data_IF_976561091878
#
_entry.id   IF_976561091878
#
_cell.length_a   1.000
_cell.length_b   1.000
_cell.length_c   1.000
_cell.angle_alpha   90.00
_cell.angle_beta   90.00
_cell.angle_gamma   90.00
#
_symmetry.space_group_name_H-M   'P 1'
#
loop_
_entity.id
_entity.type
_entity.pdbx_description
1 polymer ?
#
# COMPACT_ATOMS: atom_id res chain seq x y z
N UNK A 1 54.03 -6.68 45.32
CA UNK A 1 54.81 -6.21 44.28
C UNK A 1 53.75 -5.60 42.93
N UNK A 2 53.16 -4.35 43.82
CA UNK A 2 52.30 -3.50 42.24
C UNK A 2 53.21 -3.75 40.76
N UNK A 3 53.53 -4.13 39.65
CA UNK A 3 53.71 -3.42 39.11
C UNK A 3 52.83 -2.75 38.30
N UNK A 4 53.12 -1.27 37.67
CA UNK A 4 52.42 -0.46 37.08
C UNK A 4 52.64 -0.94 36.06
N UNK A 5 51.43 -0.51 35.34
CA UNK A 5 51.22 -0.66 33.44
C UNK A 5 52.36 0.63 33.05
N UNK A 6 53.15 -0.10 31.37
CA UNK A 6 53.87 0.95 31.20
C UNK A 6 52.96 1.96 30.52
N UNK A 7 53.35 2.96 30.09
CA UNK A 7 52.51 4.05 29.43
C UNK A 7 52.12 3.56 28.07
N UNK A 8 53.19 2.92 27.41
CA UNK A 8 52.86 2.54 26.10
C UNK A 8 51.87 1.05 25.92
N UNK A 9 51.62 0.10 27.05
CA UNK A 9 50.91 -0.52 27.17
C UNK A 9 49.61 -0.17 27.41
N UNK A 10 48.95 1.18 27.74
CA UNK A 10 48.35 1.65 28.03
C UNK A 10 47.59 2.60 26.51
N UNK A 11 48.65 2.99 26.18
CA UNK A 11 48.42 3.11 24.59
C UNK A 11 47.99 2.42 23.59
N UNK A 12 48.58 1.02 23.35
CA UNK A 12 47.94 -0.08 23.30
C UNK A 12 46.99 -0.55 23.29
N UNK A 13 46.38 -0.40 24.58
CA UNK A 13 45.17 -1.06 24.61
C UNK A 13 44.29 -0.37 24.10
N UNK A 14 44.31 0.94 24.44
CA UNK A 14 43.20 2.34 24.03
C UNK A 14 43.07 2.59 22.08
N UNK A 15 44.57 2.40 21.68
CA UNK A 15 44.83 2.22 20.28
C UNK A 15 43.66 0.85 19.63
N UNK A 16 43.71 -0.57 20.47
CA UNK A 16 42.92 -1.73 19.96
C UNK A 16 41.59 -1.49 20.20
N UNK A 17 41.18 -1.17 21.52
CA UNK A 17 39.68 -0.81 22.32
C UNK A 17 38.88 0.18 20.95
N UNK A 18 39.62 1.25 20.39
CA UNK A 18 39.06 2.20 19.41
C UNK A 18 39.03 1.82 18.36
N UNK A 19 39.63 0.64 17.73
CA UNK A 19 39.05 -0.08 16.41
C UNK A 19 38.38 -1.11 16.88
N UNK A 20 38.44 -1.65 17.69
CA UNK A 20 36.87 -2.64 17.92
C UNK A 20 35.87 -1.79 17.91
N UNK A 21 35.85 -0.25 18.81
CA UNK A 21 34.76 0.23 18.41
C UNK A 21 34.18 0.37 17.47
N UNK A 22 35.18 1.01 16.80
CA UNK A 22 34.70 1.80 15.15
C UNK A 22 34.39 0.62 14.24
N UNK A 23 34.90 -0.36 14.77
CA UNK A 23 34.40 -2.07 13.85
C UNK A 23 32.27 -2.24 13.77
N UNK A 24 32.49 -1.55 15.06
CA UNK A 24 31.10 -2.21 15.60
C UNK A 24 30.24 -1.21 15.56
N UNK A 25 31.01 0.05 15.00
CA UNK A 25 29.94 1.27 15.14
C UNK A 25 29.28 1.40 13.46
N UNK A 26 30.52 0.75 12.98
CA UNK A 26 30.13 0.58 11.23
C UNK A 26 29.12 -0.66 11.15
N UNK A 27 29.83 -1.30 11.83
CA UNK A 27 28.28 -3.12 11.38
C UNK A 27 27.04 -2.54 12.05
N UNK A 28 26.97 -1.98 13.17
CA UNK A 28 25.55 -1.65 13.56
C UNK A 28 24.57 -0.20 12.83
N UNK A 29 25.65 0.77 12.17
CA UNK A 29 25.24 1.28 10.90
C UNK A 29 24.73 0.57 10.10
N UNK A 30 25.28 -0.14 9.24
CA UNK A 30 24.79 -1.17 8.18
C UNK A 30 23.54 -2.13 8.43
N UNK A 31 23.49 -2.41 9.91
CA UNK A 31 22.23 -3.19 10.48
C UNK A 31 21.10 -2.55 10.26
N UNK A 32 21.57 -0.78 10.54
CA UNK A 32 20.22 0.09 11.08
C UNK A 32 19.85 0.25 9.30
N UNK A 33 20.70 0.26 8.27
CA UNK A 33 19.84 0.58 6.98
C UNK A 33 19.09 -0.53 6.55
N UNK A 34 19.88 -2.17 6.92
CA UNK A 34 18.91 -3.24 6.52
C UNK A 34 17.80 -3.09 6.99
N UNK A 35 17.59 -2.67 8.57
CA UNK A 35 16.18 -2.73 9.18
C UNK A 35 15.29 -1.66 8.86
N UNK A 36 15.61 -0.56 8.26
CA UNK A 36 15.10 0.38 7.50
C UNK A 36 14.61 0.52 6.28
N UNK A 37 15.56 -0.38 5.72
CA UNK A 37 15.01 -0.44 4.26
C UNK A 37 14.03 -1.72 4.42
N UNK A 38 13.74 -2.79 5.06
CA UNK A 38 12.87 -3.99 5.40
C UNK A 38 11.90 -4.16 5.74
N UNK A 39 11.85 -2.81 6.76
CA UNK A 39 9.92 -2.77 6.96
C UNK A 39 9.54 -1.64 6.35
N UNK A 40 10.27 -0.89 4.95
CA UNK A 40 9.97 -0.13 4.27
C UNK A 40 9.37 -0.63 3.03
N UNK A 41 10.22 -1.84 2.82
CA UNK A 41 9.58 -3.14 1.63
C UNK A 41 8.44 -3.46 2.64
N UNK A 42 8.50 -4.13 3.46
CA UNK A 42 6.91 -5.08 4.21
C UNK A 42 6.19 -3.82 4.42
N UNK A 43 5.87 -2.69 4.65
CA UNK A 43 4.95 -1.57 4.64
C UNK A 43 4.50 -1.58 3.59
N UNK A 44 5.52 -1.30 2.26
CA UNK A 44 4.74 -1.66 0.86
C UNK A 44 4.17 -2.24 0.56
N UNK A 45 4.52 -3.72 0.83
CA UNK A 45 4.06 -5.03 0.81
C UNK A 45 2.51 -5.21 1.25
N UNK A 46 2.76 -5.07 2.30
CA UNK A 46 1.15 -4.92 3.31
C UNK A 46 0.26 -3.75 2.36
N UNK A 47 0.44 -2.90 1.69
CA UNK A 47 -0.01 -1.88 1.24
C UNK A 47 -0.89 -2.28 0.05
N UNK A 48 -0.35 -3.26 -0.78
CA UNK A 48 -0.12 -3.95 -2.09
C UNK A 48 -1.29 -4.59 -2.07
N UNK A 49 -0.69 -5.57 -0.86
CA UNK A 49 -1.59 -6.90 -0.32
C UNK A 49 -2.91 -6.49 -0.40
N UNK A 50 -3.54 -5.67 1.16
CA UNK A 50 -4.70 -5.59 1.04
C UNK A 50 -5.55 -4.16 0.54
N UNK A 51 -4.87 -3.26 -0.61
CA UNK A 51 -5.21 -2.93 -1.72
C UNK A 51 -5.98 -4.15 -2.69
N UNK A 52 -5.05 -4.56 -3.10
CA UNK A 52 -5.44 -6.13 -4.09
C UNK A 52 -6.69 -6.69 -3.25
N UNK A 53 -6.84 -7.23 -1.82
CA UNK A 53 -7.22 -7.91 -1.11
C UNK A 53 -8.91 -7.31 -1.21
N UNK A 54 -9.17 -5.60 -0.99
CA UNK A 54 -10.32 -5.11 -1.10
C UNK A 54 -10.99 -4.74 -2.40
N UNK A 55 -10.00 -4.45 -3.54
CA UNK A 55 -10.34 -4.34 -4.81
C UNK A 55 -10.61 -5.53 -5.36
N UNK A 56 -10.04 -6.76 -5.16
CA UNK A 56 -10.30 -7.85 -5.99
C UNK A 56 -11.76 -8.13 -5.02
N UNK A 57 -11.66 -7.80 -4.27
CA UNK A 57 -13.64 -8.56 -3.73
C UNK A 57 -14.72 -7.60 -4.17
N UNK A 58 -14.31 -5.87 -4.52
CA UNK A 58 -15.08 -5.26 -4.88
C UNK A 58 -15.47 -5.76 -6.27
N UNK A 59 -14.12 -5.56 -7.27
CA UNK A 59 -14.19 -6.02 -8.73
C UNK A 59 -15.24 -7.14 -8.97
N UNK A 60 -14.85 -8.54 -8.07
CA UNK A 60 -15.68 -10.12 -8.32
C UNK A 60 -17.02 -9.80 -7.61
N UNK A 61 -17.44 -9.03 -7.22
CA UNK A 61 -18.92 -8.97 -6.49
C UNK A 61 -19.74 -8.58 -7.41
N UNK A 62 -19.41 -7.55 -7.95
CA UNK A 62 -20.37 -6.25 -9.55
C UNK A 62 -20.94 -7.10 -10.27
N UNK A 63 -21.24 -6.98 -10.62
CA UNK A 63 -22.72 -7.59 -12.07
C UNK A 63 -22.46 -6.22 -12.77
N UNK A 64 -21.69 -5.09 -13.19
CA UNK A 64 -21.55 -4.47 -13.84
C UNK A 64 -20.33 -3.98 -14.35
N UNK A 65 -19.62 -3.66 -15.52
CA UNK A 65 -18.65 -3.24 -15.67
C UNK A 65 -17.91 -2.08 -14.77
N UNK A 66 -16.47 -1.91 -13.57
CA UNK A 66 -16.28 -1.06 -13.15
C UNK A 66 -16.01 0.41 -14.47
N UNK A 67 -16.43 1.67 -14.09
CA UNK A 67 -16.22 2.63 -14.48
C UNK A 67 -15.06 3.82 -13.58
N UNK A 68 -13.84 4.02 -14.78
CA UNK A 68 -12.86 4.70 -14.27
C UNK A 68 -13.22 6.22 -14.73
N UNK A 69 -13.03 7.20 -13.77
CA UNK A 69 -13.20 8.37 -13.69
C UNK A 69 -12.46 9.33 -13.07
N UNK A 70 -12.57 10.65 -13.48
CA UNK A 70 -11.13 11.76 -13.16
C UNK A 70 -9.94 11.32 -13.59
N UNK A 71 -10.15 10.67 -15.06
CA UNK A 71 -9.09 10.55 -16.00
C UNK A 71 -7.68 9.36 -15.21
N UNK A 72 -8.47 8.60 -14.41
CA UNK A 72 -7.65 7.20 -13.56
C UNK A 72 -7.81 7.14 -12.80
N UNK A 73 -8.32 8.54 -11.69
CA UNK A 73 -8.07 9.11 -10.51
C UNK A 73 -8.76 8.17 -9.44
N UNK A 74 -10.39 8.25 -10.21
CA UNK A 74 -11.14 7.42 -9.53
C UNK A 74 -11.81 6.07 -10.21
N UNK A 75 -11.80 5.32 -9.14
CA UNK A 75 -12.66 3.54 -9.85
C UNK A 75 -13.96 3.91 -9.03
N UNK A 76 -15.45 3.51 -9.51
CA UNK A 76 -16.13 3.29 -9.24
C UNK A 76 -16.69 2.15 -10.21
N UNK A 77 -17.48 0.76 -8.56
CA UNK A 77 -17.86 -0.16 -8.70
C UNK A 77 -19.74 -0.12 -8.21
N UNK A 78 -20.05 -0.57 -8.66
CA UNK A 78 -21.24 -1.04 -8.71
C UNK A 78 -21.81 -2.13 -8.05
N UNK A 79 -22.39 -2.07 -6.64
CA UNK A 79 -22.79 -3.46 -5.94
C UNK A 79 -24.50 -3.86 -5.96
N UNK A 80 -24.82 -4.63 -5.57
CA UNK A 80 -26.66 -5.12 -5.31
C UNK A 80 -26.43 -4.98 -4.00
N UNK A 81 -27.52 -4.73 -3.49
CA UNK A 81 -28.40 -4.94 -1.87
C UNK A 81 -28.31 -5.91 -1.18
N UNK A 82 -27.70 -5.94 0.33
CA UNK A 82 -27.52 -7.45 0.79
C UNK A 82 -26.24 -7.80 0.71
N UNK A 83 -25.09 -6.85 -0.70
CA UNK A 83 -23.39 -7.47 -0.41
C UNK A 83 -22.55 -6.73 0.53
N UNK A 84 -21.58 -7.48 0.86
CA UNK A 84 -20.53 -6.52 1.98
C UNK A 84 -19.98 -5.45 1.05
N UNK A 85 -19.85 -4.29 1.79
CA UNK A 85 -19.53 -3.30 0.81
C UNK A 85 -17.53 -3.07 1.73
N UNK A 86 -17.02 -2.34 0.69
CA UNK A 86 -15.46 -2.06 1.13
C UNK A 86 -15.41 -1.31 2.60
N UNK A 87 -15.77 -0.94 3.36
CA UNK A 87 -16.15 -1.01 4.63
C UNK A 87 -16.34 -1.84 5.30
N UNK A 88 -17.17 -3.15 4.95
CA UNK A 88 -17.48 -4.09 5.39
C UNK A 88 -18.87 -4.21 6.23
N UNK A 89 -19.38 -3.24 5.85
CA UNK A 89 -21.20 -2.84 6.23
C UNK A 89 -21.94 -3.90 4.76
N UNK A 90 -22.83 -3.34 5.27
CA UNK A 90 -24.14 -4.20 4.27
C UNK A 90 -25.29 -3.78 4.14
N UNK A 91 -25.22 -2.38 3.32
CA UNK A 91 -26.05 -1.80 2.80
C UNK A 91 -26.84 -2.49 2.43
N UNK A 92 -28.81 -2.27 2.70
CA UNK A 92 -29.46 -2.78 2.12
C UNK A 92 -30.60 -2.13 0.88
N UNK A 93 -29.73 -1.42 0.09
CA UNK A 93 -30.31 -0.93 -1.06
C UNK A 93 -28.92 -0.71 -2.05
N UNK A 94 -28.90 -1.30 -3.14
CA UNK A 94 -27.75 -1.00 -4.38
C UNK A 94 -27.25 0.23 -4.18
N UNK A 95 -25.82 0.38 -4.09
CA UNK A 95 -24.67 1.03 -3.82
C UNK A 95 -23.81 0.97 -5.02
N UNK A 96 -22.86 2.03 -5.00
CA UNK A 96 -21.73 2.12 -5.72
C UNK A 96 -20.51 2.25 -4.61
N UNK A 97 -19.15 2.02 -4.94
CA UNK A 97 -17.67 1.90 -3.82
C UNK A 97 -17.34 3.04 -5.10
N UNK A 98 -16.48 3.92 -4.58
CA UNK A 98 -15.84 5.06 -5.10
C UNK A 98 -14.43 5.18 -4.29
N UNK A 99 -13.58 4.40 -5.05
CA UNK A 99 -12.20 4.05 -4.66
C UNK A 99 -11.40 5.37 -5.28
N UNK A 100 -10.60 6.38 -4.24
CA UNK A 100 -10.06 7.13 -4.28
C UNK A 100 -8.52 7.38 -3.60
N UNK A 101 -7.98 8.13 -3.93
CA UNK A 101 -6.35 8.83 -2.99
C UNK A 101 -7.21 10.57 -2.74
N UNK A 102 -6.76 10.14 -1.00
CA UNK A 102 -6.94 11.26 -0.28
C UNK A 102 -5.86 11.29 1.12
N UNK A 103 -5.26 12.38 0.77
CA UNK A 103 -4.26 12.45 1.72
C UNK A 103 -3.44 11.33 2.11
N UNK A 104 -2.62 10.48 1.36
CA UNK A 104 -1.69 9.68 1.23
C UNK A 104 -2.97 8.04 1.45
N UNK A 105 -3.99 8.29 2.01
CA UNK A 105 -5.27 7.09 1.79
C UNK A 105 -5.93 7.03 0.83
N UNK A 106 -6.25 5.51 0.94
CA UNK A 106 -6.92 4.87 -0.12
C UNK A 106 -7.67 5.15 0.59
N UNK A 107 -9.15 5.65 -0.20
CA UNK A 107 -10.53 6.05 0.68
C UNK A 107 -11.25 5.21 -0.50
N UNK A 108 -12.37 4.54 0.34
CA UNK A 108 -13.65 4.52 -0.52
C UNK A 108 -15.26 5.20 0.43
N UNK A 109 -15.73 5.38 -0.72
CA UNK A 109 -17.14 6.02 -0.76
C UNK A 109 -18.35 5.44 -0.76
N UNK A 110 -19.06 4.82 -0.41
CA UNK A 110 -19.91 3.90 -1.01
C UNK A 110 -20.94 5.49 -1.31
N UNK A 111 -21.63 5.12 -1.98
CA UNK A 111 -22.69 6.19 -2.45
C UNK A 111 -23.81 5.50 -2.86
N UNK A 112 -25.39 5.78 -2.86
CA UNK A 112 -26.40 5.08 -3.30
C UNK A 112 -26.34 5.33 -4.46
N UNK A 113 -26.57 3.95 -5.56
CA UNK A 113 -26.48 3.94 -6.94
C UNK A 113 -27.61 4.89 -7.60
N UNK A 114 -28.81 5.09 -7.21
CA UNK A 114 -30.02 6.22 -7.51
C UNK A 114 -29.97 7.47 -6.62
N UNK A 115 -29.20 7.78 -6.32
CA UNK A 115 -29.43 9.55 -5.27
C UNK A 115 -28.16 9.65 -5.65
N UNK A 116 -27.19 8.94 -5.77
CA UNK A 116 -26.09 9.50 -6.12
C UNK A 116 -25.47 10.10 -4.38
N UNK A 117 -25.88 9.89 -3.34
CA UNK A 117 -25.81 10.64 -1.91
C UNK A 117 -24.64 9.83 -1.39
N UNK A 118 -23.60 10.13 -0.46
CA UNK A 118 -22.62 9.63 0.20
C UNK A 118 -23.32 8.47 1.38
N UNK A 119 -23.28 7.41 2.05
CA UNK A 119 -24.07 6.69 2.73
C UNK A 119 -22.65 6.56 3.65
N UNK A 120 -21.01 6.98 3.41
CA UNK A 120 -20.28 6.96 4.22
C UNK A 120 -18.85 6.38 3.81
N UNK A 121 -18.26 7.79 3.71
CA UNK A 121 -16.88 8.04 3.39
C UNK A 121 -15.96 6.82 4.34
N UNK A 122 -14.88 5.82 4.09
CA UNK A 122 -13.99 5.47 5.07
C UNK A 122 -12.55 5.56 4.81
N UNK A 123 -11.48 5.69 5.42
CA UNK A 123 -10.03 5.79 4.54
C UNK A 123 -9.82 4.23 5.11
N UNK A 124 -9.36 3.88 3.91
CA UNK A 124 -9.49 2.11 4.25
C UNK A 124 -7.84 1.74 4.74
N UNK A 125 -6.65 2.34 3.91
CA UNK A 125 -5.17 1.80 4.22
C UNK A 125 -4.88 3.36 4.05
N UNK A 126 -3.31 3.64 4.99
CA UNK A 126 -2.73 4.50 4.67
C UNK A 126 -1.20 4.17 4.07
N UNK A 127 -0.42 4.93 3.57
CA UNK A 127 0.54 5.36 2.74
C UNK A 127 0.40 4.25 1.03
N UNK A 128 -0.45 4.63 0.50
CA UNK A 128 -0.61 4.96 -0.62
C UNK A 128 0.08 6.60 -0.84
N UNK A 129 0.94 6.73 -2.00
CA UNK A 129 1.58 7.70 -2.36
C UNK A 129 0.91 8.37 -3.73
N UNK A 130 0.85 7.17 -4.72
CA UNK A 130 0.23 7.95 -5.88
C UNK A 130 -0.96 5.90 -6.21
N UNK A 131 -2.15 6.71 -6.94
CA UNK A 131 -2.77 5.50 -7.33
C UNK A 131 -3.62 6.09 -8.33
N UNK A 132 -3.70 5.12 -9.47
CA UNK A 132 -3.95 5.49 -10.73
C UNK A 132 -5.11 3.94 -11.33
N UNK A 133 -5.69 4.20 -11.72
CA UNK A 133 -6.51 3.17 -12.52
C UNK A 133 -6.67 3.14 -13.96
N UNK A 134 -6.26 2.10 -14.58
CA UNK A 134 -6.64 1.85 -16.12
C UNK A 134 -7.38 0.91 -16.66
N UNK A 135 -7.65 0.55 -17.52
CA UNK A 135 -8.58 -0.63 -17.97
C UNK A 135 -7.90 -1.27 -19.21
N UNK A 136 -7.53 -2.76 -18.94
CA UNK A 136 -7.17 -3.06 -20.27
C UNK A 136 -8.17 -4.05 -21.29
N UNK A 137 -7.53 -4.60 -22.12
CA UNK A 137 -8.39 -5.60 -23.19
C UNK A 137 -9.80 -5.16 -22.90
N UNK A 138 -10.20 -4.16 -23.49
CA UNK A 138 -12.01 -3.85 -23.53
C UNK A 138 -12.60 -3.86 -22.11
N UNK A 139 -12.12 -2.88 -21.23
CA UNK A 139 -12.62 -3.22 -19.72
C UNK A 139 -13.03 -4.34 -19.19
N UNK A 140 -11.98 -5.40 -19.55
CA UNK A 140 -12.49 -6.65 -18.57
C UNK A 140 -11.11 -6.95 -18.06
N UNK A 141 -10.34 -6.30 -17.70
CA UNK A 141 -9.27 -6.27 -16.75
C UNK A 141 -9.45 -4.86 -16.26
N UNK A 142 -9.00 -4.67 -15.12
CA UNK A 142 -8.74 -3.21 -14.09
C UNK A 142 -7.70 -3.25 -13.84
N UNK A 143 -6.67 -2.45 -14.03
CA UNK A 143 -5.29 -2.53 -13.91
C UNK A 143 -5.08 -0.95 -12.66
N UNK A 144 -4.37 -1.56 -11.45
CA UNK A 144 -4.48 -0.59 -10.23
C UNK A 144 -3.10 -0.10 -10.17
N UNK A 145 -2.51 0.47 -10.44
CA UNK A 145 -0.95 0.81 -10.39
C UNK A 145 -1.23 1.52 -8.93
N UNK A 146 -0.41 1.20 -7.91
CA UNK A 146 -0.30 1.55 -6.86
C UNK A 146 1.17 1.56 -6.46
N UNK A 147 1.23 3.08 -5.84
CA UNK A 147 2.61 3.96 -5.24
C UNK A 147 3.01 3.56 -4.07
N UNK A 148 3.27 2.66 -3.28
CA UNK A 148 3.48 3.26 -1.95
C UNK A 148 4.32 3.89 -1.20
N UNK A 149 4.63 4.59 -0.45
CA UNK A 149 4.97 5.76 0.01
C UNK A 149 6.36 4.81 0.38
N UNK A 150 7.71 6.30 0.34
CA UNK A 150 8.95 5.26 0.90
C UNK A 150 9.63 4.26 -0.30
N UNK A 151 9.14 4.34 -1.58
CA UNK A 151 9.51 2.63 -2.21
C UNK A 151 10.75 2.90 -2.89
N UNK A 152 11.55 1.99 -3.16
CA UNK A 152 13.12 2.16 -3.12
C UNK A 152 12.38 2.87 -4.90
N UNK A 153 13.51 3.66 -5.39
CA UNK A 153 13.61 4.30 -6.78
C UNK A 153 13.20 3.11 -8.22
N UNK A 154 13.57 2.15 -8.24
CA UNK A 154 12.89 1.10 -8.92
C UNK A 154 11.46 0.62 -9.03
N UNK A 155 10.74 0.92 -8.10
CA UNK A 155 9.43 0.87 -8.37
C UNK A 155 8.78 2.33 -8.48
N UNK A 156 9.17 3.27 -8.58
CA UNK A 156 8.33 4.76 -8.26
C UNK A 156 7.82 5.11 -9.59
N UNK A 157 7.74 4.46 -10.62
CA UNK A 157 6.18 3.99 -11.72
C UNK A 157 5.35 3.62 -10.74
N UNK A 158 5.46 2.77 -9.90
CA UNK A 158 4.10 2.14 -8.69
C UNK A 158 4.11 0.60 -9.34
N UNK A 159 3.52 0.28 -8.70
CA UNK A 159 3.26 -1.77 -8.68
C UNK A 159 1.82 -1.94 -9.64
N UNK A 160 1.54 -2.15 -10.93
CA UNK A 160 0.33 -2.71 -10.95
C UNK A 160 -0.17 -3.88 -10.34
N UNK A 161 -1.65 -4.15 -10.38
CA UNK A 161 -2.14 -4.97 -9.91
C UNK A 161 -3.55 -4.93 -10.71
N UNK A 162 -3.67 -6.54 -11.32
CA UNK A 162 -4.45 -6.27 -12.60
C UNK A 162 -5.98 -7.37 -12.39
N UNK A 163 -6.84 -6.62 -12.06
CA UNK A 163 -7.61 -7.35 -11.71
C UNK A 163 -9.08 -8.17 -12.36
N UNK A 164 -9.37 -9.29 -12.79
CA UNK A 164 -10.49 -9.30 -13.95
C UNK A 164 -11.38 -9.29 -12.74
N UNK A 165 -12.98 -8.97 -13.51
CA UNK A 165 -14.10 -8.94 -12.97
C UNK A 165 -14.59 -10.63 -13.51
N UNK A 166 -15.27 -11.36 -12.47
CA UNK A 166 -15.85 -12.50 -12.65
C UNK A 166 -17.28 -12.75 -13.27
N UNK A 167 -18.26 -12.03 -12.59
CA UNK A 167 -19.63 -11.81 -13.36
C UNK A 167 -20.24 -10.76 -14.41
N UNK A 168 -19.35 -9.83 -14.75
CA UNK A 168 -19.53 -9.09 -16.30
C UNK A 168 -20.26 -9.78 -17.17
N UNK A 169 -21.91 -9.80 -16.53
CA UNK A 169 -22.41 -10.41 -18.19
C UNK A 169 -22.28 -9.62 -19.28
N UNK A 170 -21.56 -10.61 -20.38
CA UNK A 170 -21.60 -9.46 -21.78
C UNK A 170 -23.46 -9.53 -21.92
N UNK A 171 -23.72 -8.13 -21.95
CA UNK A 171 -24.64 -7.61 -22.70
C UNK A 171 -24.56 -6.69 -24.22
#
# INVERSE_FOLDING_TARGET
>A
MQRGFSLIELMVALTVGSFLLAGIAMSYSAIKNTVLTTRQLANAQEVIRYTNQILSRSIKQTYESPVITGNGVSLEVKQNANSPSCQGSVPTIEYKEVYTLSNNYLTCDILNNVTGESLGALNLLRGVEALQFSSSRSGRLIDVTVTPVNVPTQFANGIVISLAATRVIMR
#
